data_IF_523185268700
#
_entry.id   IF_523185268700
#
_cell.length_a   1.000
_cell.length_b   1.000
_cell.length_c   1.000
_cell.angle_alpha   90.00
_cell.angle_beta   90.00
_cell.angle_gamma   90.00
#
_symmetry.space_group_name_H-M   'P 1'
#
loop_
_entity.id
_entity.type
_entity.pdbx_description
1 polymer ?
#
# COMPACT_ATOMS: atom_id res chain seq x y z
N UNK A 1 16.59 -24.67 -2.39
CA UNK A 1 17.45 -24.12 -1.90
C UNK A 1 18.70 -25.36 -1.54
N UNK A 2 18.84 -26.34 -2.44
CA UNK A 2 19.51 -27.82 -1.50
C UNK A 2 21.51 -27.28 -1.80
N UNK A 3 21.10 -26.91 -0.51
CA UNK A 3 22.95 -27.23 -0.18
C UNK A 3 24.08 -28.27 0.03
N UNK A 4 24.13 -28.86 -0.35
CA UNK A 4 24.99 -29.94 -0.18
C UNK A 4 26.33 -30.02 1.10
N UNK A 5 27.03 -28.13 0.97
CA UNK A 5 27.61 -28.24 1.83
C UNK A 5 27.91 -27.97 3.19
N UNK A 6 26.24 -27.59 3.85
CA UNK A 6 26.18 -27.09 5.05
C UNK A 6 26.33 -25.73 5.56
N UNK A 7 26.19 -24.91 4.46
CA UNK A 7 26.10 -23.69 4.46
C UNK A 7 24.71 -23.00 5.26
N UNK A 8 25.08 -22.22 5.90
CA UNK A 8 23.63 -21.61 6.45
C UNK A 8 23.01 -20.62 5.00
N UNK A 9 21.60 -20.53 4.38
CA UNK A 9 21.31 -19.55 3.98
C UNK A 9 20.23 -19.06 4.14
N UNK A 10 20.33 -17.85 4.16
CA UNK A 10 19.55 -16.68 4.83
C UNK A 10 18.50 -16.14 3.36
N UNK A 11 17.57 -16.23 3.30
CA UNK A 11 16.88 -15.85 1.99
C UNK A 11 15.61 -14.74 2.46
N UNK A 12 16.04 -13.52 1.68
CA UNK A 12 14.76 -12.22 2.26
C UNK A 12 14.03 -12.91 0.61
N UNK A 13 12.51 -13.41 1.26
CA UNK A 13 11.98 -13.81 -0.07
C UNK A 13 10.52 -12.45 -0.55
N UNK A 14 10.35 -12.38 -1.84
CA UNK A 14 8.83 -11.69 -1.33
C UNK A 14 7.74 -11.99 -1.31
N UNK A 15 6.52 -10.87 -0.98
CA UNK A 15 5.65 -10.97 -0.05
C UNK A 15 4.64 -9.89 -0.41
N UNK A 16 3.48 -10.27 -0.32
CA UNK A 16 2.48 -9.52 -0.28
C UNK A 16 1.49 -9.17 0.35
N UNK A 17 2.26 -8.26 1.88
CA UNK A 17 1.19 -7.49 2.91
C UNK A 17 0.08 -7.21 2.43
N UNK A 18 -1.38 -7.20 3.33
CA UNK A 18 -2.77 -6.81 3.06
C UNK A 18 -3.52 -6.14 4.43
N UNK A 19 -4.01 -5.46 3.99
CA UNK A 19 -5.80 -4.82 5.09
C UNK A 19 -7.02 -5.09 4.35
N UNK A 20 -7.63 -5.57 5.03
CA UNK A 20 -9.50 -6.22 5.07
C UNK A 20 -9.56 -4.73 5.70
N UNK A 21 -10.21 -3.77 5.39
CA UNK A 21 -11.35 -3.17 5.56
C UNK A 21 -12.98 -3.77 5.54
N UNK A 22 -13.34 -3.62 7.02
CA UNK A 22 -14.74 -3.96 7.00
C UNK A 22 -15.71 -3.11 7.91
N UNK A 23 -15.03 -1.93 8.59
CA UNK A 23 -15.91 -1.43 9.45
C UNK A 23 -14.82 -0.73 10.08
N UNK A 24 -14.99 0.41 11.04
CA UNK A 24 -14.44 1.18 11.66
C UNK A 24 -15.19 2.09 12.32
N UNK A 25 -14.98 2.51 13.80
CA UNK A 25 -15.21 3.38 14.89
C UNK A 25 -14.85 4.56 14.73
N UNK A 26 -12.97 4.17 13.98
CA UNK A 26 -12.10 5.21 14.53
C UNK A 26 -11.50 5.71 12.70
N UNK A 27 -12.81 6.16 12.24
CA UNK A 27 -12.62 6.29 10.75
C UNK A 27 -11.20 7.33 10.01
N UNK A 28 -11.37 8.53 10.67
CA UNK A 28 -9.74 9.45 10.99
C UNK A 28 -8.94 8.87 11.65
N UNK A 29 -9.11 8.18 12.50
CA UNK A 29 -7.76 7.27 13.12
C UNK A 29 -6.98 6.54 12.09
N UNK A 30 -8.08 5.52 11.55
CA UNK A 30 -7.41 4.57 10.63
C UNK A 30 -7.16 5.22 9.01
N UNK A 31 -7.41 5.91 8.77
CA UNK A 31 -7.04 7.31 7.38
C UNK A 31 -5.43 7.85 8.05
N UNK A 32 -5.44 7.97 9.32
CA UNK A 32 -3.86 8.59 9.92
C UNK A 32 -2.93 7.72 9.94
N UNK A 33 -3.36 6.35 10.21
CA UNK A 33 -2.49 5.29 10.58
C UNK A 33 -2.33 4.92 9.21
N UNK A 34 -3.10 4.84 8.05
CA UNK A 34 -2.90 4.19 6.49
C UNK A 34 -1.88 5.23 6.38
N UNK A 35 -2.47 6.48 6.39
CA UNK A 35 -1.38 7.30 5.81
C UNK A 35 0.13 7.36 6.04
N UNK A 36 -0.07 6.97 7.40
CA UNK A 36 1.59 7.00 8.00
C UNK A 36 2.44 5.79 7.33
N UNK A 37 1.97 4.50 7.62
CA UNK A 37 2.51 2.98 7.06
C UNK A 37 2.75 3.24 6.01
N UNK A 38 1.37 3.58 4.59
CA UNK A 38 2.00 3.76 3.51
C UNK A 38 3.50 5.04 3.06
N UNK A 39 3.56 5.74 3.84
CA UNK A 39 4.76 6.71 3.50
C UNK A 39 5.98 6.78 4.33
N UNK A 40 6.02 5.83 5.36
CA UNK A 40 7.26 4.57 5.87
C UNK A 40 8.27 4.35 5.25
N UNK A 41 9.32 5.36 5.01
CA UNK A 41 10.34 5.30 4.59
C UNK A 41 10.19 4.75 2.71
N UNK A 42 9.44 5.45 2.09
CA UNK A 42 8.74 5.15 0.96
C UNK A 42 8.06 4.22 0.39
N UNK A 43 7.82 3.66 1.57
CA UNK A 43 7.13 2.26 1.30
C UNK A 43 7.73 0.90 0.85
N UNK A 44 9.82 1.24 1.62
CA UNK A 44 10.53 0.37 1.15
C UNK A 44 10.65 -0.37 2.29
N UNK A 45 9.85 -1.33 2.90
CA UNK A 45 10.07 -2.21 4.11
C UNK A 45 9.17 -3.30 3.53
N UNK A 46 9.62 -4.60 3.90
CA UNK A 46 8.68 -5.92 4.17
C UNK A 46 7.45 -5.77 4.75
N UNK A 47 7.40 -4.54 5.69
CA UNK A 47 5.39 -5.18 6.20
C UNK A 47 5.21 -4.14 5.65
N UNK A 48 5.14 -3.21 4.69
CA UNK A 48 4.31 -1.88 3.83
C UNK A 48 3.26 -2.57 3.72
N UNK A 49 1.94 -2.13 3.85
CA UNK A 49 1.00 -3.04 3.11
C UNK A 49 0.40 -2.60 1.90
N UNK A 50 0.47 -3.34 0.32
CA UNK A 50 0.22 -3.40 -0.73
C UNK A 50 -0.65 -3.33 -1.45
N UNK A 51 -1.69 -4.06 -0.79
CA UNK A 51 -3.02 -4.36 -1.09
C UNK A 51 -4.01 -3.95 0.25
N UNK A 52 -5.00 -3.14 -0.01
CA UNK A 52 -6.38 -2.84 0.93
C UNK A 52 -7.35 -3.35 -0.14
N UNK A 53 -8.03 -3.94 1.24
CA UNK A 53 -8.95 -4.78 0.05
C UNK A 53 -10.38 -4.06 0.96
N UNK A 54 -11.60 -3.67 0.16
CA UNK A 54 -12.54 -2.73 0.75
C UNK A 54 -13.97 -3.23 -0.34
N UNK A 55 -14.81 -3.37 0.69
CA UNK A 55 -16.16 -4.29 -0.04
C UNK A 55 -16.88 -3.04 -1.10
N UNK A 56 -17.00 -3.54 -2.18
CA UNK A 56 -18.18 -2.71 -3.11
C UNK A 56 -19.14 -1.90 -2.79
N UNK A 57 -19.70 -2.65 -1.45
CA UNK A 57 -21.26 -1.62 -1.17
C UNK A 57 -20.12 -0.80 0.01
N UNK A 58 -18.93 -0.17 -0.25
CA UNK A 58 -18.49 0.83 0.81
C UNK A 58 -17.90 -0.47 2.41
N UNK A 59 -18.10 0.88 3.80
CA UNK A 59 -18.01 0.25 4.70
C UNK A 59 -18.61 1.26 6.12
N UNK A 60 -19.18 0.43 7.22
CA UNK A 60 -19.67 1.08 8.07
C UNK A 60 -18.45 1.98 9.21
N UNK A 61 -18.67 3.00 9.42
CA UNK A 61 -17.82 4.06 10.21
C UNK A 61 -18.74 4.69 11.17
N UNK A 62 -17.98 5.75 12.27
CA UNK A 62 -18.63 6.20 13.07
C UNK A 62 -19.61 7.39 12.57
N UNK A 63 -19.43 8.06 11.64
CA UNK A 63 -19.63 9.12 11.27
C UNK A 63 -20.78 8.54 9.51
N UNK A 64 -21.29 7.10 10.07
CA UNK A 64 -22.25 7.00 8.62
C UNK A 64 -21.27 5.99 7.96
N UNK A 65 -22.10 5.24 6.95
CA UNK A 65 -21.24 4.38 5.75
C UNK A 65 -20.53 5.26 4.66
N UNK A 66 -19.31 4.93 4.39
CA UNK A 66 -18.43 5.25 3.59
C UNK A 66 -18.89 4.65 1.71
N UNK A 67 -19.01 4.85 1.20
CA UNK A 67 -18.51 3.85 -0.54
C UNK A 67 -17.31 3.82 -0.33
N UNK A 68 -17.18 2.84 -1.27
CA UNK A 68 -15.45 2.52 -1.88
C UNK A 68 -15.04 3.81 -2.35
N UNK A 69 -15.56 4.41 -3.21
CA UNK A 69 -14.94 5.69 -4.32
C UNK A 69 -14.72 6.95 -3.03
N UNK A 70 -15.36 6.83 -2.03
CA UNK A 70 -14.92 8.01 -0.59
C UNK A 70 -14.15 7.49 0.38
N UNK A 71 -13.97 6.32 0.25
CA UNK A 71 -12.63 5.63 0.93
C UNK A 71 -11.44 5.72 0.40
N UNK A 72 -11.31 5.60 -0.93
CA UNK A 72 -10.30 5.64 -2.13
C UNK A 72 -9.63 7.45 -2.14
N UNK A 73 -11.14 8.76 -1.96
CA UNK A 73 -10.46 9.55 -2.06
C UNK A 73 -9.85 10.11 -0.51
N UNK A 74 -10.72 9.60 0.69
CA UNK A 74 -10.27 9.87 1.92
C UNK A 74 -9.48 9.59 2.23
N UNK A 75 -8.65 8.30 1.93
CA UNK A 75 -7.10 7.93 1.63
C UNK A 75 -6.18 8.85 0.98
N UNK A 76 -6.54 9.07 -0.16
CA UNK A 76 -5.69 9.91 -1.08
C UNK A 76 -5.77 11.39 -0.70
N UNK A 77 -6.85 12.14 0.26
CA UNK A 77 -6.69 13.05 0.94
C UNK A 77 -5.79 12.96 2.09
N UNK A 78 -5.40 11.68 2.92
CA UNK A 78 -5.40 11.86 4.31
C UNK A 78 -3.33 11.29 3.97
N UNK A 79 -2.79 10.87 2.95
CA UNK A 79 -1.66 10.49 2.75
C UNK A 79 -1.03 12.36 2.06
N UNK A 80 -2.03 12.87 1.31
CA UNK A 80 -1.51 14.27 0.75
C UNK A 80 -1.51 14.93 2.36
N UNK A 81 -2.46 14.88 2.87
CA UNK A 81 -2.64 16.25 4.16
C UNK A 81 -1.17 15.74 5.30
N UNK A 82 -0.78 14.61 5.60
CA UNK A 82 0.22 13.79 6.49
C UNK A 82 1.47 14.21 6.05
N UNK A 83 1.60 14.50 4.19
CA UNK A 83 2.93 14.98 3.88
C UNK A 83 2.86 16.27 3.32
N UNK A 84 1.96 16.58 3.61
CA UNK A 84 1.83 18.29 3.49
C UNK A 84 2.96 19.58 3.99
N UNK A 85 3.46 18.93 5.65
CA UNK A 85 4.61 19.71 5.57
C UNK A 85 5.82 18.97 5.40
N UNK A 86 6.38 19.76 4.82
CA UNK A 86 7.99 19.34 4.54
C UNK A 86 8.71 18.84 5.62
N UNK A 87 8.92 19.36 6.73
CA UNK A 87 9.69 18.34 7.79
C UNK A 87 8.99 17.53 8.19
N UNK A 88 7.61 16.48 7.98
CA UNK A 88 6.94 15.33 8.08
C UNK A 88 7.45 14.70 7.02
N UNK A 89 7.09 15.14 5.80
CA UNK A 89 7.47 14.22 4.73
C UNK A 89 9.20 13.99 4.48
N UNK A 90 9.42 14.52 5.00
CA UNK A 90 11.28 14.32 5.25
C UNK A 90 11.44 13.63 6.37
N UNK A 91 10.90 13.81 7.20
CA UNK A 91 10.96 12.55 8.43
C UNK A 91 10.56 11.35 8.27
N UNK A 92 9.92 10.94 7.40
CA UNK A 92 8.83 9.79 6.99
C UNK A 92 9.31 9.28 5.81
N UNK A 93 9.82 10.28 4.41
CA UNK A 93 9.91 9.46 3.72
C UNK A 93 11.20 8.83 3.72
N UNK A 94 12.15 7.92 2.42
CA UNK A 94 13.23 7.53 2.38
C UNK A 94 13.47 7.66 0.77
N UNK A 95 15.08 7.40 0.65
CA UNK A 95 15.40 7.63 -0.88
C UNK A 95 15.04 6.10 -1.19
N UNK A 96 14.46 6.65 -2.71
CA UNK A 96 14.31 5.41 -3.49
C UNK A 96 16.30 4.58 -4.08
N UNK A 97 16.04 3.39 -3.07
CA UNK A 97 17.49 2.67 -3.23
C UNK A 97 17.59 2.06 -4.62
N UNK A 98 16.57 1.56 -5.61
CA UNK A 98 17.09 0.87 -7.14
C UNK A 98 16.08 1.17 -7.39
N UNK A 99 16.97 1.31 -9.12
CA UNK A 99 16.30 1.49 -10.49
C UNK A 99 14.79 0.86 -10.49
N UNK A 100 14.82 0.04 -9.80
CA UNK A 100 13.56 -0.95 -10.28
C UNK A 100 12.98 -0.66 -9.84
N UNK A 101 13.00 0.00 -8.55
CA UNK A 101 11.68 0.36 -7.46
C UNK A 101 11.22 1.65 -8.47
N UNK A 102 12.36 2.90 -8.69
CA UNK A 102 11.61 3.90 -9.15
C UNK A 102 10.92 3.60 -10.81
N UNK A 103 11.55 2.38 -11.39
CA UNK A 103 10.72 2.20 -12.71
C UNK A 103 9.18 1.49 -12.27
N UNK A 104 9.29 0.78 -11.43
CA UNK A 104 7.00 0.32 -10.68
C UNK A 104 7.00 1.68 -10.34
N UNK A 105 7.16 2.73 -9.64
CA UNK A 105 6.72 3.74 -9.35
C UNK A 105 6.18 4.75 -10.43
N UNK A 106 7.22 4.93 -11.37
CA UNK A 106 6.76 5.35 -13.01
C UNK A 106 5.18 4.68 -13.44
N UNK A 107 5.92 3.16 -13.54
CA UNK A 107 4.85 2.46 -14.48
C UNK A 107 3.40 2.42 -13.45
N UNK A 108 3.54 2.47 -12.07
CA UNK A 108 2.38 2.67 -11.46
C UNK A 108 1.51 4.23 -11.43
N UNK A 109 2.47 5.30 -11.45
CA UNK A 109 1.77 6.61 -11.70
C UNK A 109 1.51 6.87 -13.07
N UNK A 110 1.70 5.94 -14.29
CA UNK A 110 1.10 6.27 -15.33
C UNK A 110 0.10 5.28 -15.90
N UNK A 111 -0.56 4.91 -14.41
CA UNK A 111 -1.91 3.77 -14.81
C UNK A 111 -1.80 2.75 -14.99
N UNK A 112 -1.08 1.72 -15.67
CA UNK A 112 -0.75 0.59 -16.15
C UNK A 112 -1.37 -0.45 -15.26
N UNK A 113 -1.10 0.09 -14.01
CA UNK A 113 -1.65 -1.28 -12.99
C UNK A 113 -2.79 -0.60 -12.86
N UNK A 114 -3.84 0.25 -13.20
CA UNK A 114 -4.99 1.00 -12.08
C UNK A 114 -5.49 2.34 -12.16
N UNK A 115 -6.62 2.18 -11.99
CA UNK A 115 -6.93 4.05 -11.80
C UNK A 115 -6.17 4.33 -10.92
N UNK A 116 -5.13 5.68 -11.29
CA UNK A 116 -4.33 6.28 -10.35
C UNK A 116 -5.50 7.36 -9.19
N UNK A 117 -5.44 6.72 -8.20
CA UNK A 117 -6.03 7.92 -7.28
C UNK A 117 -5.18 8.51 -6.51
N UNK A 118 -3.99 8.57 -6.41
CA UNK A 118 -3.01 9.40 -6.09
C UNK A 118 -1.99 9.28 -7.20
N UNK A 119 -1.05 10.68 -7.48
CA UNK A 119 0.34 9.86 -8.10
C UNK A 119 1.50 10.18 -7.28
N UNK A 120 2.26 9.67 -7.47
CA UNK A 120 3.51 10.05 -6.60
C UNK A 120 4.19 10.99 -7.52
N UNK A 121 4.57 11.76 -6.08
CA UNK A 121 5.62 13.05 -7.11
C UNK A 121 7.31 13.11 -6.07
N UNK A 122 7.92 13.64 -7.03
CA UNK A 122 9.29 13.90 -6.26
C UNK A 122 9.08 14.87 -5.08
N UNK A 123 10.10 14.67 -4.41
CA UNK A 123 10.79 15.40 -2.63
C UNK A 123 11.27 15.64 -3.52
N UNK A 124 12.36 16.93 -3.35
CA UNK A 124 13.10 17.74 -3.21
C UNK A 124 14.11 17.32 -1.71
N UNK A 125 14.89 16.96 -1.24
CA UNK A 125 15.72 16.84 0.21
C UNK A 125 17.15 18.13 0.14
N UNK A 126 16.30 18.87 0.67
CA UNK A 126 17.63 19.97 0.90
C UNK A 126 18.84 19.40 1.48
N UNK A 127 19.07 18.60 2.38
CA UNK A 127 19.86 18.19 2.92
C UNK A 127 20.76 16.98 1.80
N UNK A 128 20.13 16.44 1.39
CA UNK A 128 20.49 15.36 0.05
C UNK A 128 20.07 15.65 -1.17
N UNK A 129 20.57 16.78 -1.64
CA UNK A 129 20.13 16.78 -3.17
C UNK A 129 19.88 16.19 -4.19
N UNK A 130 20.66 15.10 -4.01
CA UNK A 130 20.84 13.97 -5.01
C UNK A 130 19.99 12.63 -4.72
N UNK A 131 19.41 12.48 -3.60
CA UNK A 131 18.18 11.95 -3.05
C UNK A 131 17.29 11.28 -4.27
N UNK A 132 16.77 10.15 -4.57
CA UNK A 132 15.65 10.50 -5.36
C UNK A 132 14.34 10.08 -4.50
N UNK A 133 13.70 10.51 -3.73
CA UNK A 133 12.60 11.01 -2.54
C UNK A 133 11.36 10.64 -3.50
N UNK A 134 10.48 9.93 -3.16
CA UNK A 134 9.22 9.52 -3.95
C UNK A 134 7.98 9.72 -2.64
N UNK A 135 7.01 9.97 -3.14
CA UNK A 135 5.70 9.84 -2.43
C UNK A 135 4.74 8.92 -2.75
N UNK A 136 3.88 8.05 -2.07
CA UNK A 136 3.12 7.34 -2.33
C UNK A 136 2.22 7.45 -3.45
N UNK A 137 2.50 6.58 -4.30
CA UNK A 137 1.04 6.20 -5.27
C UNK A 137 0.32 5.32 -4.93
N UNK A 138 -1.12 5.56 -4.80
CA UNK A 138 -2.33 4.91 -4.89
C UNK A 138 -3.14 4.54 -6.12
N UNK A 139 -3.56 3.22 -6.07
CA UNK A 139 -4.45 2.69 -7.21
C UNK A 139 -5.27 2.03 -6.81
N UNK A 140 -6.48 2.72 -7.46
CA UNK A 140 -8.20 1.79 -7.48
C UNK A 140 -7.95 0.35 -8.62
N UNK A 141 -8.28 -0.34 -8.19
CA UNK A 141 -8.54 -1.88 -9.13
C UNK A 141 -9.21 -2.58 -8.78
N UNK A 142 -10.08 -3.37 -9.37
CA UNK A 142 -11.01 -4.71 -8.82
C UNK A 142 -10.30 -5.84 -8.59
N UNK A 143 -11.03 -6.59 -7.66
CA UNK A 143 -10.31 -8.21 -7.14
C UNK A 143 -9.70 -8.85 -8.68
N UNK A 144 -10.55 -8.62 -10.27
CA UNK A 144 -10.28 -9.60 -10.93
C UNK A 144 -9.18 -9.07 -11.67
N UNK A 145 -8.23 -7.89 -10.95
CA UNK A 145 -7.42 -7.06 -11.84
C UNK A 145 -6.02 -7.89 -11.05
N UNK A 146 -5.95 -8.98 -10.65
CA UNK A 146 -4.62 -9.95 -10.37
C UNK A 146 -3.38 -9.69 -10.24
N UNK A 147 -3.07 -9.55 -11.67
CA UNK A 147 -1.94 -9.32 -11.99
C UNK A 147 -1.23 -7.72 -11.93
N UNK A 148 -2.34 -6.78 -11.21
CA UNK A 148 -1.84 -5.62 -10.72
C UNK A 148 -1.33 -6.31 -9.36
N UNK A 149 -1.97 -6.60 -8.74
CA UNK A 149 -1.41 -6.45 -7.02
C UNK A 149 -1.11 -7.70 -6.41
N UNK A 150 -1.26 -9.01 -7.28
CA UNK A 150 -1.05 -10.48 -6.15
C UNK A 150 0.53 -10.51 -6.15
N UNK A 151 1.20 -9.64 -7.13
CA UNK A 151 2.62 -10.16 -7.01
C UNK A 151 3.08 -9.20 -6.10
N UNK A 152 4.54 -8.87 -5.67
CA UNK A 152 4.90 -7.98 -4.75
C UNK A 152 5.54 -6.44 -5.58
N UNK A 153 5.15 -5.51 -5.69
CA UNK A 153 5.35 -4.50 -5.77
C UNK A 153 6.53 -3.14 -5.09
N UNK A 154 7.52 -3.83 -4.66
CA UNK A 154 8.15 -3.48 -3.74
C UNK A 154 8.29 -1.76 -3.76
N UNK A 155 7.75 -1.03 -2.77
CA UNK A 155 8.29 0.75 -2.76
C UNK A 155 6.77 1.39 -2.64
N UNK A 156 7.00 2.42 -2.51
CA UNK A 156 5.60 2.98 -1.77
C UNK A 156 4.86 2.98 -3.29
N UNK A 157 3.46 1.73 -3.38
CA UNK A 157 3.00 1.85 -4.24
C UNK A 157 1.61 1.12 -3.53
N UNK A 158 0.74 1.25 -3.56
CA UNK A 158 -0.60 0.62 -2.67
C UNK A 158 -1.90 0.77 -3.59
N UNK A 159 -2.86 -0.41 -3.82
CA UNK A 159 -4.00 -0.79 -4.22
C UNK A 159 -4.83 -0.70 -3.56
N UNK A 160 -6.14 0.08 -3.66
CA UNK A 160 -7.08 -0.13 -3.03
C UNK A 160 -7.58 -1.33 -3.63
N UNK A 161 -7.58 -2.24 -3.44
CA UNK A 161 -8.94 -3.39 -4.19
C UNK A 161 -10.26 -3.37 -3.84
N UNK A 162 -11.28 -3.37 -5.12
CA UNK A 162 -12.47 -3.60 -4.50
C UNK A 162 -13.01 -4.54 -4.56
N UNK A 163 -13.67 -5.42 -3.78
CA UNK A 163 -13.94 -6.66 -3.69
C UNK A 163 -15.49 -6.70 -3.41
N UNK A 164 -16.22 -8.02 -3.77
CA UNK A 164 -17.23 -7.80 -3.67
C UNK A 164 -18.27 -7.62 -2.33
N UNK A 165 -17.41 -8.33 -1.05
CA UNK A 165 -17.88 -8.59 0.42
C UNK A 165 -16.52 -8.59 1.18
N UNK A 166 -17.07 -8.11 2.19
CA UNK A 166 -15.93 -8.34 3.50
C UNK A 166 -15.60 -10.23 3.24
N UNK A 167 -16.28 -10.82 3.23
CA UNK A 167 -16.26 -12.58 3.26
C UNK A 167 -15.07 -12.42 1.68
N UNK A 168 -15.17 -11.99 0.83
CA UNK A 168 -14.68 -12.09 -0.90
C UNK A 168 -13.37 -11.40 0.10
N UNK A 169 -13.39 -10.23 0.62
CA UNK A 169 -12.05 -9.75 1.44
C UNK A 169 -11.15 -10.20 1.77
N UNK A 170 -11.98 -11.60 2.76
CA UNK A 170 -11.09 -12.23 3.86
C UNK A 170 -10.68 -13.68 2.99
N UNK A 171 -11.53 -13.91 2.09
CA UNK A 171 -10.98 -15.43 1.17
C UNK A 171 -9.88 -15.12 0.31
N UNK A 172 -9.99 -13.74 -0.17
CA UNK A 172 -8.77 -13.18 -1.41
C UNK A 172 -7.37 -12.49 -0.21
N UNK A 173 -7.45 -12.09 0.91
CA UNK A 173 -6.53 -12.02 1.79
C UNK A 173 -5.74 -13.37 2.23
N UNK A 174 -6.26 -14.72 2.44
CA UNK A 174 -6.08 -15.89 2.61
C UNK A 174 -5.38 -16.47 1.04
N UNK A 175 -5.98 -16.42 -0.11
CA UNK A 175 -5.36 -16.31 -0.77
C UNK A 175 -4.26 -15.85 -1.40
N UNK A 176 -4.05 -14.70 -1.35
CA UNK A 176 -2.61 -13.75 -1.19
C UNK A 176 -1.47 -14.17 -0.42
N UNK A 177 -1.85 -14.39 0.49
CA UNK A 177 -0.96 -15.09 1.90
C UNK A 177 -0.27 -16.03 1.46
N UNK A 178 -1.73 -17.63 1.06
CA UNK A 178 -1.15 -19.01 0.59
C UNK A 178 -0.59 -19.47 -0.52
N UNK A 179 -0.57 -18.17 -1.06
CA UNK A 179 0.56 -18.23 -2.73
C UNK A 179 1.84 -17.55 -2.53
N UNK A 180 1.31 -16.41 -2.39
CA UNK A 180 2.61 -15.41 -2.36
C UNK A 180 3.19 -14.81 -0.75
N UNK A 181 2.75 -15.69 0.33
CA UNK A 181 3.42 -15.02 1.48
C UNK A 181 3.05 -13.45 1.56
N UNK A 182 3.14 -13.46 2.95
CA UNK A 182 2.81 -11.83 3.93
C UNK A 182 3.58 -12.28 5.04
N UNK A 183 4.32 -11.32 5.29
CA UNK A 183 4.65 -10.58 6.58
C UNK A 183 3.58 -10.18 7.50
N UNK A 184 2.62 -9.32 7.27
CA UNK A 184 1.64 -8.54 8.07
C UNK A 184 -0.18 -8.80 6.98
N UNK A 185 -0.71 -8.51 8.31
CA UNK A 185 -2.00 -9.04 7.31
C UNK A 185 -2.88 -7.66 8.72
N UNK A 186 -3.70 -6.95 8.06
CA UNK A 186 -3.93 -6.15 8.64
C UNK A 186 -5.75 -6.31 8.91
N UNK A 187 -6.55 -5.95 10.06
CA UNK A 187 -7.97 -6.06 9.43
C UNK A 187 -8.61 -5.34 10.55
N UNK A 188 -9.51 -3.94 9.51
CA UNK A 188 -9.99 -3.00 10.88
C UNK A 188 -11.69 -3.81 10.66
N UNK A 189 -12.29 -3.72 11.69
CA UNK A 189 -13.38 -4.47 11.56
C UNK A 189 -14.04 -4.13 13.20
N UNK A 190 -15.19 -3.51 13.50
CA UNK A 190 -16.08 -3.75 14.79
C UNK A 190 -17.05 -4.45 15.61
#
# INVERSE_FOLDING_TARGET
>A
IDNARQAQVYAELAGVNNIVIDSTDAYKAMLRNLAFTLSLYSGQMCTTSQAILVPAGGIDTEDGPKSYDEVCADLAKAVQGFLAKPEVAHAVLGAIQSADTLSRIELASGGELGKVILASTRLENPEFPKAEVRTPVLLACDAADEKAYMEERFGPITFVVKVADTASAIALSERIVSTHGALTVGVYST
#
